data_IF_559275345649
#
_entry.id   IF_559275345649
#
_cell.length_a   1.000
_cell.length_b   1.000
_cell.length_c   1.000
_cell.angle_alpha   90.00
_cell.angle_beta   90.00
_cell.angle_gamma   90.00
#
_symmetry.space_group_name_H-M   'P 1'
#
loop_
_entity.id
_entity.type
_entity.pdbx_description
1 polymer ?
#
# COMPACT_ATOMS: atom_id res chain seq x y z
N UNK A 1 1.77 37.90 -5.41
CA UNK A 1 1.59 36.54 -4.57
C UNK A 1 2.81 35.30 -4.99
N UNK A 2 3.93 35.49 -4.18
CA UNK A 2 4.82 34.52 -4.25
C UNK A 2 4.39 32.90 -4.82
N UNK A 3 4.47 32.49 -5.49
CA UNK A 3 4.37 31.34 -5.92
C UNK A 3 5.18 30.60 -4.87
N UNK A 4 3.93 29.99 -3.77
CA UNK A 4 4.79 28.99 -3.32
C UNK A 4 5.18 27.93 -3.93
N UNK A 5 6.76 27.58 -3.45
CA UNK A 5 7.24 26.39 -4.20
C UNK A 5 6.79 25.02 -3.52
N UNK A 6 5.84 24.48 -4.61
CA UNK A 6 4.53 23.55 -4.59
C UNK A 6 6.07 22.00 -4.87
N UNK A 7 5.85 21.15 -3.78
CA UNK A 7 6.98 20.07 -4.10
C UNK A 7 6.00 18.98 -4.31
N UNK A 8 5.80 18.01 -5.59
CA UNK A 8 4.79 17.09 -5.65
C UNK A 8 6.16 15.82 -4.50
N UNK A 9 5.34 15.05 -3.39
CA UNK A 9 5.91 14.14 -2.64
C UNK A 9 5.06 12.67 -3.22
N UNK A 10 5.82 11.44 -3.60
CA UNK A 10 5.68 10.30 -4.36
C UNK A 10 5.41 9.15 -3.05
N UNK A 11 4.37 8.69 -2.36
CA UNK A 11 4.53 7.60 -1.30
C UNK A 11 4.41 6.61 -2.10
N UNK A 12 5.19 5.55 -1.67
CA UNK A 12 4.81 4.04 -2.72
C UNK A 12 5.53 3.18 -1.58
N UNK A 13 4.65 2.13 -1.07
CA UNK A 13 5.29 0.60 -0.34
C UNK A 13 4.15 -0.37 -0.92
N UNK A 14 5.36 -1.42 -1.12
CA UNK A 14 4.40 -3.25 -1.39
C UNK A 14 4.13 -3.40 0.32
N UNK A 15 2.84 -3.79 -0.01
CA UNK A 15 2.08 -4.40 1.53
C UNK A 15 1.13 -5.30 1.41
N UNK A 16 0.39 -6.28 2.47
CA UNK A 16 -0.36 -6.85 2.43
C UNK A 16 -2.30 -6.36 2.72
N UNK A 17 -3.06 -6.10 1.41
CA UNK A 17 -4.11 -5.24 1.69
C UNK A 17 -5.09 -6.31 2.06
N UNK A 18 -6.16 -6.23 2.83
CA UNK A 18 -7.81 -6.83 3.18
C UNK A 18 -8.75 -6.92 2.30
N UNK A 19 -9.42 -7.59 1.54
CA UNK A 19 -10.82 -7.54 0.46
C UNK A 19 -11.64 -8.23 0.63
N UNK A 20 -12.78 -7.98 1.14
CA UNK A 20 -14.29 -9.09 0.92
C UNK A 20 -14.68 -8.99 -1.03
N UNK A 21 -15.82 -9.53 -1.17
CA UNK A 21 -16.32 -9.61 -2.22
C UNK A 21 -16.92 -8.11 -2.54
N UNK A 22 -17.40 -8.14 -1.39
CA UNK A 22 -18.67 -6.66 -1.80
C UNK A 22 -17.46 -5.27 -1.80
N UNK A 23 -15.99 -5.60 -1.21
CA UNK A 23 -15.42 -4.78 -1.49
C UNK A 23 -15.17 -4.18 -2.97
N UNK A 24 -14.49 -5.45 -3.60
CA UNK A 24 -13.91 -5.55 -4.79
C UNK A 24 -15.59 -4.95 -5.77
N UNK A 25 -16.34 -5.70 -5.32
CA UNK A 25 -18.07 -5.24 -6.29
C UNK A 25 -18.39 -4.14 -6.11
N UNK A 26 -18.08 -3.56 -5.23
CA UNK A 26 -18.50 -2.09 -5.01
C UNK A 26 -17.69 -1.31 -5.69
N UNK A 27 -15.40 -1.27 -5.61
CA UNK A 27 -14.76 -1.01 -6.46
C UNK A 27 -15.27 -1.15 -8.04
N UNK A 28 -15.19 -2.33 -8.57
CA UNK A 28 -15.76 -2.53 -9.76
C UNK A 28 -16.68 -2.08 -10.50
N UNK A 29 -17.97 -1.59 -9.57
CA UNK A 29 -19.24 -1.39 -10.36
C UNK A 29 -19.06 0.63 -10.30
N UNK A 30 -18.34 0.98 -8.58
CA UNK A 30 -17.89 2.74 -9.32
C UNK A 30 -16.99 2.90 -10.22
N UNK A 31 -15.63 1.97 -10.46
CA UNK A 31 -14.36 2.41 -11.34
C UNK A 31 -15.24 2.18 -12.70
N UNK A 32 -16.30 1.24 -13.16
CA UNK A 32 -17.36 1.61 -14.34
C UNK A 32 -18.22 2.84 -14.30
N UNK A 33 -18.75 3.28 -13.58
CA UNK A 33 -20.22 4.31 -13.53
C UNK A 33 -19.58 5.77 -12.82
N UNK A 34 -18.69 6.07 -12.68
CA UNK A 34 -18.36 7.65 -11.30
C UNK A 34 -19.05 8.41 -12.15
N UNK A 35 -19.16 9.08 -11.47
CA UNK A 35 -20.30 9.22 -9.60
C UNK A 35 -20.97 8.18 -9.57
N UNK A 36 -21.30 7.71 -8.99
CA UNK A 36 -22.86 6.71 -9.13
C UNK A 36 -23.63 6.96 -7.53
N UNK A 37 -24.60 7.21 -7.69
CA UNK A 37 -25.86 7.26 -6.66
C UNK A 37 -25.60 6.15 -5.69
N UNK A 38 -25.62 6.65 -4.22
CA UNK A 38 -25.51 5.83 -3.01
C UNK A 38 -26.81 4.70 -3.22
N UNK A 39 -27.90 5.57 -3.23
CA UNK A 39 -29.12 4.51 -3.62
C UNK A 39 -29.12 3.62 -5.04
N UNK A 40 -28.54 3.81 -5.86
CA UNK A 40 -28.90 2.64 -6.93
C UNK A 40 -27.91 1.72 -6.41
N UNK A 41 -26.50 2.43 -6.23
CA UNK A 41 -25.37 1.32 -5.10
C UNK A 41 -26.09 0.51 -4.24
N UNK A 42 -26.82 0.66 -3.56
CA UNK A 42 -27.28 0.22 -2.39
C UNK A 42 -28.65 -0.94 -3.05
N UNK A 43 -28.80 -0.42 -3.96
CA UNK A 43 -30.54 -1.17 -4.62
C UNK A 43 -29.75 -2.69 -5.63
N UNK A 44 -28.64 -2.34 -6.48
CA UNK A 44 -27.98 -3.19 -6.97
C UNK A 44 -27.29 -4.63 -6.27
N UNK A 45 -26.73 -3.83 -4.94
CA UNK A 45 -26.13 -5.07 -4.28
C UNK A 45 -26.66 -5.43 -3.06
N UNK A 46 -27.92 -4.79 -2.72
CA UNK A 46 -29.03 -6.07 -2.31
C UNK A 46 -29.96 -6.98 -3.25
N UNK A 47 -30.08 -6.45 -4.71
CA UNK A 47 -30.35 -7.31 -5.54
C UNK A 47 -29.51 -8.41 -6.14
N UNK A 48 -28.00 -8.28 -5.68
CA UNK A 48 -27.24 -9.52 -5.45
C UNK A 48 -27.00 -10.50 -4.15
N UNK A 49 -27.88 -10.15 -3.18
CA UNK A 49 -28.29 -10.60 -1.51
C UNK A 49 -27.35 -10.39 -0.62
N UNK A 50 -27.03 -8.98 -0.75
CA UNK A 50 -25.94 -8.78 0.54
C UNK A 50 -27.46 -7.47 1.25
N UNK A 51 -26.88 -7.80 2.69
CA UNK A 51 -28.01 -6.92 3.49
C UNK A 51 -27.78 -5.30 3.68
N UNK A 52 -28.67 -4.70 3.25
CA UNK A 52 -27.93 -3.11 3.90
C UNK A 52 -26.87 -2.12 4.96
N UNK A 53 -27.10 -3.70 6.27
CA UNK A 53 -26.03 -4.01 6.94
C UNK A 53 -24.93 -3.85 6.27
N UNK A 54 -24.36 -5.06 6.01
CA UNK A 54 -23.18 -5.21 5.07
C UNK A 54 -22.93 -4.29 4.53
N UNK A 55 -24.12 -3.47 3.33
CA UNK A 55 -23.07 -2.79 2.15
C UNK A 55 -22.80 -1.29 2.84
N UNK A 56 -23.89 -1.15 4.02
CA UNK A 56 -23.29 0.21 5.08
C UNK A 56 -21.86 0.01 5.58
N UNK A 57 -21.87 -0.79 6.31
CA UNK A 57 -20.65 -1.63 7.21
C UNK A 57 -19.59 -1.39 6.17
N UNK A 58 -19.54 -1.58 4.91
CA UNK A 58 -18.22 -1.89 3.95
C UNK A 58 -17.99 -0.67 3.87
N UNK A 59 -19.10 0.29 3.59
CA UNK A 59 -19.09 1.59 2.52
C UNK A 59 -18.31 2.50 3.97
N UNK A 60 -18.86 2.62 5.02
CA UNK A 60 -17.81 2.81 6.54
C UNK A 60 -16.31 2.65 5.93
N UNK A 61 -16.24 0.80 6.04
CA UNK A 61 -14.73 0.56 5.78
C UNK A 61 -13.68 0.79 4.51
N UNK A 62 -14.72 1.34 3.41
CA UNK A 62 -13.61 1.81 2.50
C UNK A 62 -13.92 3.03 2.48
N UNK A 63 -14.43 3.99 3.31
CA UNK A 63 -13.99 5.27 3.56
C UNK A 63 -12.94 5.46 4.44
N UNK A 64 -12.80 4.91 5.44
CA UNK A 64 -11.55 4.62 6.63
C UNK A 64 -10.88 4.02 5.55
N UNK A 65 -10.97 3.50 4.94
CA UNK A 65 -9.68 3.12 3.96
C UNK A 65 -9.39 3.60 2.74
N UNK A 66 -9.62 5.16 2.68
CA UNK A 66 -9.49 6.00 1.24
C UNK A 66 -9.77 5.33 0.26
N UNK A 67 -10.47 4.04 0.02
CA UNK A 67 -11.15 3.44 -1.69
C UNK A 67 -12.30 4.52 -2.11
N UNK A 68 -13.36 5.07 -1.37
CA UNK A 68 -14.31 5.74 -2.33
C UNK A 68 -14.35 7.15 -1.11
N UNK A 69 -15.08 7.73 -1.47
CA UNK A 69 -15.02 9.12 -0.92
C UNK A 69 -17.00 9.29 -1.31
N UNK A 70 -17.63 9.71 -0.34
CA UNK A 70 -19.01 9.98 -0.32
C UNK A 70 -18.86 11.68 -0.39
N UNK A 71 -19.60 12.03 -1.51
CA UNK A 71 -19.94 13.63 -1.95
C UNK A 71 -21.57 13.96 -0.92
N UNK A 72 -21.39 14.34 0.29
CA UNK A 72 -22.81 14.44 0.70
C UNK A 72 -23.90 15.64 -0.22
N UNK A 73 -23.48 16.38 -0.63
CA UNK A 73 -24.48 17.67 -1.29
C UNK A 73 -25.28 16.86 -2.52
N UNK A 74 -24.77 15.51 -2.62
CA UNK A 74 -24.94 14.84 -4.16
C UNK A 74 -24.90 13.42 -4.19
N UNK A 75 -24.98 13.19 -3.10
CA UNK A 75 -25.43 11.65 -2.73
C UNK A 75 -24.63 10.92 -3.26
N UNK A 76 -23.95 10.45 -3.59
CA UNK A 76 -22.77 10.29 -4.48
C UNK A 76 -21.53 9.35 -3.89
N UNK A 77 -21.09 8.56 -4.16
CA UNK A 77 -19.79 7.88 -4.40
C UNK A 77 -18.79 7.90 -5.44
N UNK A 78 -17.77 8.42 -4.83
CA UNK A 78 -17.22 8.31 -6.18
C UNK A 78 -15.50 7.66 -5.66
N UNK A 79 -14.84 7.05 -6.56
CA UNK A 79 -13.51 6.69 -6.18
C UNK A 79 -12.75 7.24 -6.26
N UNK A 80 -11.63 6.97 -4.91
CA UNK A 80 -10.56 7.82 -4.97
C UNK A 80 -9.00 6.68 -5.28
N UNK A 81 -8.42 7.63 -6.83
CA UNK A 81 -7.40 6.88 -7.08
C UNK A 81 -6.19 7.50 -5.94
N UNK A 82 -6.14 7.05 -4.81
CA UNK A 82 -4.96 6.78 -3.67
C UNK A 82 -4.32 5.39 -4.40
N UNK A 83 -3.07 5.74 -4.86
CA UNK A 83 -2.71 4.85 -5.80
C UNK A 83 -2.71 5.16 -7.02
N UNK A 84 -1.99 5.13 -7.85
CA UNK A 84 -2.23 5.41 -9.35
C UNK A 84 -3.24 3.78 -9.60
N UNK A 85 -2.99 2.96 -8.38
CA UNK A 85 -3.85 1.87 -9.20
C UNK A 85 -4.00 0.36 -8.41
N UNK A 86 -4.65 1.75 -7.23
CA UNK A 86 -4.96 -0.07 -6.01
C UNK A 86 -6.19 -1.32 -6.83
N UNK A 87 -7.23 -0.47 -7.65
CA UNK A 87 -7.99 -1.22 -8.41
C UNK A 87 -7.15 -1.83 -9.57
N UNK A 88 -6.38 -1.04 -10.69
CA UNK A 88 -5.75 -1.58 -11.64
C UNK A 88 -4.81 -2.66 -11.27
N UNK A 89 -3.61 -2.31 -10.48
CA UNK A 89 -2.45 -2.96 -9.56
C UNK A 89 -3.27 -4.17 -9.06
N UNK A 90 -4.26 -4.44 -8.59
CA UNK A 90 -4.86 -5.62 -8.48
C UNK A 90 -5.14 -6.35 -9.41
N UNK A 91 -5.98 -5.77 -10.27
CA UNK A 91 -6.15 -6.47 -11.79
C UNK A 91 -5.22 -6.64 -12.43
N UNK A 92 -3.90 -6.04 -12.29
CA UNK A 92 -2.97 -6.85 -13.04
C UNK A 92 -1.88 -7.73 -12.39
N UNK A 93 -1.88 -7.74 -11.17
CA UNK A 93 -1.13 -8.58 -10.15
C UNK A 93 -2.18 -9.75 -9.75
N UNK A 94 -3.24 -9.84 -10.03
CA UNK A 94 -3.96 -11.11 -9.32
C UNK A 94 -3.42 -12.52 -9.84
N UNK A 95 -3.30 -12.42 -11.23
CA UNK A 95 -2.72 -13.58 -12.00
C UNK A 95 -1.10 -13.90 -11.15
N UNK A 96 -0.37 -12.82 -10.68
CA UNK A 96 0.82 -13.65 -9.92
C UNK A 96 0.81 -13.65 -8.66
N UNK A 97 -0.23 -13.46 -7.74
CA UNK A 97 0.06 -13.65 -5.91
C UNK A 97 0.62 -14.80 -5.94
N UNK A 98 0.36 -16.42 -6.20
CA UNK A 98 0.97 -17.53 -6.05
C UNK A 98 2.24 -17.43 -6.66
N UNK A 99 2.66 -16.73 -7.25
CA UNK A 99 4.30 -16.49 -7.76
C UNK A 99 4.74 -15.84 -6.81
N UNK A 100 4.36 -14.37 -5.92
CA UNK A 100 4.77 -13.29 -5.42
C UNK A 100 5.55 -13.35 -4.27
N UNK A 101 6.64 -12.79 -3.93
CA UNK A 101 7.12 -12.66 -2.87
C UNK A 101 7.45 -11.33 -2.66
N UNK A 102 6.75 -10.69 -1.87
CA UNK A 102 6.81 -9.21 -1.08
C UNK A 102 7.34 -8.97 -0.10
N UNK A 103 7.67 -7.85 0.61
CA UNK A 103 8.78 -7.76 1.73
C UNK A 103 9.07 -6.40 1.58
N UNK A 104 9.72 -6.03 2.99
CA UNK A 104 10.63 -5.21 3.21
C UNK A 104 11.91 -5.68 4.26
N UNK A 105 12.78 -4.15 3.81
CA UNK A 105 14.38 -4.50 4.20
C UNK A 105 14.29 -3.26 4.88
N UNK A 106 15.07 -3.56 6.47
CA UNK A 106 15.56 -2.05 6.70
C UNK A 106 16.57 -2.65 7.50
N UNK A 107 17.25 -1.66 8.09
CA UNK A 107 18.51 -1.72 9.12
C UNK A 107 18.14 -1.29 10.17
N UNK A 108 18.97 -2.03 11.38
CA UNK A 108 19.05 -1.14 12.78
C UNK A 108 19.48 -1.85 13.55
N UNK A 109 20.91 -1.14 13.86
CA UNK A 109 21.94 -1.43 14.73
C UNK A 109 22.87 -3.02 14.53
N UNK A 110 23.07 -2.39 12.82
CA UNK A 110 23.59 -3.71 12.25
C UNK A 110 23.61 -5.17 12.18
N UNK A 111 22.08 -4.66 12.18
CA UNK A 111 21.30 -5.97 11.79
C UNK A 111 20.00 -5.82 10.67
N UNK A 112 20.06 -6.67 9.66
CA UNK A 112 19.06 -6.56 8.63
C UNK A 112 17.78 -7.45 9.26
N UNK A 113 16.79 -6.28 8.98
CA UNK A 113 15.39 -7.48 9.41
C UNK A 113 14.84 -7.13 8.64
N UNK A 114 14.44 -8.30 7.93
CA UNK A 114 13.47 -8.69 6.90
C UNK A 114 12.10 -9.10 7.44
N UNK A 115 11.11 -8.13 6.05
CA UNK A 115 9.59 -8.71 6.33
C UNK A 115 9.57 -9.27 5.27
N UNK A 116 9.06 -10.15 5.25
CA UNK A 116 8.16 -11.17 4.00
C UNK A 116 6.13 -11.26 4.56
N UNK A 117 6.14 -10.39 3.76
CA UNK A 117 4.69 -10.41 3.93
C UNK A 117 3.91 -11.53 3.35
N UNK A 118 2.36 -11.66 4.42
CA UNK A 118 1.66 -13.05 3.82
C UNK A 118 0.59 -12.89 3.22
N UNK A 119 -0.17 -13.64 2.06
CA UNK A 119 -1.39 -13.59 1.02
C UNK A 119 -1.78 -15.08 1.39
N UNK A 120 -3.02 -15.09 1.14
CA UNK A 120 -3.96 -16.61 0.97
C UNK A 120 -3.41 -16.89 0.00
N UNK A 121 -3.04 -16.45 -1.18
CA UNK A 121 -2.65 -17.30 -2.40
C UNK A 121 -1.07 -17.70 -2.08
N UNK A 122 -0.44 -17.50 -1.20
CA UNK A 122 0.85 -18.14 -0.77
C UNK A 122 1.07 -19.09 -0.93
N UNK A 123 1.68 -19.69 -1.98
CA UNK A 123 2.24 -21.47 -1.33
C UNK A 123 2.87 -22.06 -0.48
N UNK A 124 2.41 -23.37 -0.04
CA UNK A 124 2.94 -24.37 0.90
C UNK A 124 4.54 -24.20 0.66
N UNK A 125 5.35 -24.23 -0.19
CA UNK A 125 6.52 -24.27 -0.21
C UNK A 125 7.26 -22.96 0.71
N UNK A 126 6.67 -22.00 -0.49
CA UNK A 126 7.23 -21.10 -0.12
C UNK A 126 6.67 -20.70 1.89
N UNK A 127 6.24 -20.71 2.51
CA UNK A 127 5.67 -20.98 3.71
C UNK A 127 6.50 -21.40 4.31
N UNK A 128 6.69 -22.84 3.81
CA UNK A 128 7.74 -23.96 4.47
C UNK A 128 9.36 -23.41 4.76
N UNK A 129 9.46 -22.71 3.48
CA UNK A 129 10.56 -21.99 3.12
C UNK A 129 10.71 -20.99 4.29
N UNK A 130 10.27 -19.92 4.35
CA UNK A 130 9.96 -19.06 5.17
C UNK A 130 10.29 -19.66 6.56
N UNK A 131 9.75 -20.34 7.82
CA UNK A 131 9.57 -21.03 8.74
C UNK A 131 11.28 -21.68 8.76
N UNK A 132 11.61 -22.46 7.90
CA UNK A 132 12.77 -22.91 7.86
C UNK A 132 14.12 -22.02 7.33
N UNK A 133 13.80 -20.38 7.47
CA UNK A 133 15.13 -19.76 7.30
C UNK A 133 15.19 -18.87 8.22
N UNK A 134 14.32 -19.20 9.07
CA UNK A 134 14.02 -18.79 10.21
C UNK A 134 12.94 -17.10 10.94
N UNK A 135 11.93 -17.68 9.70
CA UNK A 135 11.12 -16.18 9.75
C UNK A 135 9.64 -16.37 10.81
N UNK A 136 9.75 -15.47 11.52
CA UNK A 136 8.71 -15.87 12.69
C UNK A 136 7.72 -15.05 12.43
N UNK A 137 6.48 -15.70 12.60
CA UNK A 137 5.39 -14.77 12.71
C UNK A 137 5.32 -13.73 13.16
N UNK A 138 5.05 -12.31 12.72
CA UNK A 138 4.62 -11.28 13.46
C UNK A 138 2.81 -11.04 13.15
N UNK A 139 2.64 -9.70 13.88
CA UNK A 139 1.44 -9.43 13.84
C UNK A 139 1.10 -8.62 12.40
N UNK A 140 -0.18 -8.66 12.06
CA UNK A 140 -1.11 -8.72 10.41
C UNK A 140 -0.16 -9.20 9.43
N UNK A 141 -0.33 -10.33 9.12
CA UNK A 141 -0.23 -11.17 7.79
C UNK A 141 1.47 -10.85 7.41
N UNK A 142 2.47 -11.16 8.37
CA UNK A 142 3.79 -10.86 8.09
C UNK A 142 4.19 -11.71 8.77
N UNK A 143 5.79 -12.42 8.18
CA UNK A 143 6.86 -12.88 9.33
C UNK A 143 8.12 -12.00 8.87
N UNK A 144 8.81 -12.30 10.22
CA UNK A 144 9.84 -11.48 10.57
C UNK A 144 11.04 -11.87 10.95
N UNK A 145 12.17 -11.60 10.19
CA UNK A 145 13.35 -12.01 10.90
C UNK A 145 14.48 -11.39 10.79
N UNK A 146 15.64 -11.51 11.87
CA UNK A 146 16.70 -10.33 12.03
C UNK A 146 17.95 -11.22 11.17
N UNK A 147 18.85 -10.92 10.93
CA UNK A 147 19.68 -11.84 10.31
C UNK A 147 21.21 -10.68 10.35
N UNK A 148 22.35 -11.15 10.02
CA UNK A 148 23.67 -10.65 9.19
C UNK A 148 23.42 -10.67 7.78
N UNK A 149 24.35 -9.68 7.16
CA UNK A 149 24.02 -9.26 5.86
C UNK A 149 23.77 -10.98 5.09
N UNK A 150 25.11 -12.03 5.13
CA UNK A 150 24.86 -13.33 4.65
C UNK A 150 23.98 -13.90 4.66
N UNK A 151 22.79 -13.98 6.04
CA UNK A 151 22.07 -14.70 6.40
C UNK A 151 20.87 -14.49 5.91
N UNK A 152 20.84 -12.88 5.53
CA UNK A 152 19.76 -11.95 5.13
C UNK A 152 19.81 -12.53 3.54
N UNK A 153 20.82 -12.32 2.56
CA UNK A 153 20.96 -12.74 1.01
C UNK A 153 20.74 -14.62 1.19
N UNK A 154 21.18 -15.64 2.32
CA UNK A 154 20.61 -16.62 1.67
C UNK A 154 19.21 -17.21 2.10
N UNK A 155 18.41 -16.41 3.12
CA UNK A 155 16.98 -16.37 3.48
C UNK A 155 16.57 -15.91 2.33
N UNK A 156 16.51 -14.71 1.43
CA UNK A 156 16.12 -14.31 0.15
C UNK A 156 16.09 -15.41 -1.09
N UNK A 157 17.44 -15.91 -1.41
CA UNK A 157 17.60 -16.79 -2.10
C UNK A 157 16.96 -18.49 -2.32
N UNK A 158 16.48 -18.67 -0.50
CA UNK A 158 15.79 -19.78 0.11
C UNK A 158 14.47 -19.31 -0.89
N UNK A 159 14.21 -18.48 -0.20
CA UNK A 159 12.24 -17.78 -0.67
C UNK A 159 12.44 -18.00 -1.85
N UNK A 160 13.10 -17.43 -2.42
CA UNK A 160 12.58 -17.21 -4.51
C UNK A 160 12.81 -18.12 -5.19
N UNK A 161 13.70 -19.39 -4.21
CA UNK A 161 13.88 -20.96 -4.65
C UNK A 161 12.54 -21.60 -5.12
N UNK A 162 11.85 -21.46 -3.65
CA UNK A 162 10.97 -21.88 -3.46
C UNK A 162 9.23 -21.38 -4.16
N UNK A 163 9.81 -19.71 -4.96
CA UNK A 163 8.29 -19.74 -5.87
C UNK A 163 7.82 -20.70 -6.88
N UNK A 164 6.17 -20.93 -7.25
CA UNK A 164 5.77 -21.53 -8.02
C UNK A 164 6.55 -20.50 -9.54
N UNK A 165 6.57 -21.46 -10.98
CA UNK A 165 5.78 -20.64 -11.92
C UNK A 165 4.67 -19.53 -11.65
N UNK A 166 4.91 -18.07 -12.60
CA UNK A 166 3.59 -17.69 -12.69
C UNK A 166 2.68 -17.92 -13.77
N UNK A 167 1.92 -17.83 -13.72
CA UNK A 167 0.94 -18.25 -14.85
C UNK A 167 0.68 -16.69 -15.51
N UNK A 168 1.61 -16.13 -16.74
CA UNK A 168 1.53 -15.26 -17.23
C UNK A 168 -0.23 -14.63 -17.65
N UNK A 169 -1.24 -13.89 -17.49
CA UNK A 169 -1.74 -13.75 -17.78
C UNK A 169 -2.64 -12.12 -17.52
N UNK A 170 -2.97 -11.49 -18.38
CA UNK A 170 -3.44 -10.34 -18.07
C UNK A 170 -4.72 -10.29 -17.44
N UNK A 171 -4.78 -9.76 -16.26
CA UNK A 171 -6.01 -9.72 -15.09
C UNK A 171 -6.90 -8.75 -15.04
N UNK A 172 -7.90 -8.97 -15.37
CA UNK A 172 -9.01 -8.19 -15.35
C UNK A 172 -9.88 -8.06 -14.25
N UNK A 173 -10.87 -7.16 -14.36
CA UNK A 173 -11.59 -7.05 -12.80
C UNK A 173 -12.71 -8.30 -12.93
N UNK A 174 -13.28 -9.29 -14.21
CA UNK A 174 -13.90 -10.65 -13.66
C UNK A 174 -12.77 -11.38 -13.29
N UNK A 175 -11.85 -11.11 -13.74
CA UNK A 175 -10.51 -12.04 -13.02
C UNK A 175 -10.06 -12.39 -11.45
N UNK A 176 -10.45 -11.16 -11.17
CA UNK A 176 -10.34 -10.12 -9.68
C UNK A 176 -11.07 -10.95 -8.76
N UNK A 177 -12.67 -10.39 -9.43
CA UNK A 177 -14.01 -11.41 -8.71
C UNK A 177 -13.75 -12.65 -8.78
N UNK A 178 -13.29 -13.40 -9.64
CA UNK A 178 -13.59 -14.57 -9.75
C UNK A 178 -12.10 -15.21 -8.36
N UNK A 179 -11.18 -14.48 -8.99
CA UNK A 179 -9.42 -15.26 -8.00
C UNK A 179 -9.96 -15.62 -6.36
N UNK A 180 -10.55 -14.16 -6.39
CA UNK A 180 -10.79 -13.69 -4.60
C UNK A 180 -11.89 -15.07 -4.18
N UNK A 181 -12.94 -14.91 -4.99
CA UNK A 181 -13.90 -15.35 -4.58
C UNK A 181 -13.96 -17.30 -5.05
N UNK A 182 -13.38 -17.28 -5.54
CA UNK A 182 -12.89 -19.10 -5.12
C UNK A 182 -11.94 -19.00 -3.82
N UNK A 183 -10.84 -18.16 -3.57
CA UNK A 183 -10.39 -18.17 -2.49
C UNK A 183 -11.28 -17.92 -1.26
N UNK A 184 -12.07 -17.08 -1.08
CA UNK A 184 -12.96 -16.78 0.01
C UNK A 184 -13.58 -18.54 0.26
N UNK A 185 -14.36 -18.47 -1.20
CA UNK A 185 -15.06 -19.79 -0.44
C UNK A 185 -14.70 -20.95 -0.39
N UNK A 186 -13.13 -21.18 -0.38
CA UNK A 186 -12.15 -22.27 0.66
C UNK A 186 -12.26 -21.90 1.93
N UNK A 187 -12.73 -21.10 2.89
CA UNK A 187 -12.44 -20.30 4.00
C UNK A 187 -13.73 -20.26 4.58
N UNK A 188 -13.69 -20.79 5.89
CA UNK A 188 -14.79 -20.38 6.65
C UNK A 188 -15.32 -19.27 6.28
N UNK A 189 -16.37 -19.31 6.69
CA UNK A 189 -17.81 -18.29 6.86
C UNK A 189 -17.65 -17.22 7.93
N UNK A 190 -17.11 -17.18 9.10
CA UNK A 190 -16.44 -16.41 9.95
C UNK A 190 -14.87 -15.72 9.19
N UNK A 191 -14.57 -15.89 7.81
CA UNK A 191 -13.69 -15.11 7.59
C UNK A 191 -13.64 -14.81 5.99
N UNK A 192 -14.88 -14.23 5.45
CA UNK A 192 -15.61 -13.60 3.99
C UNK A 192 -14.08 -12.81 3.36
N UNK A 193 -13.16 -12.94 3.41
CA UNK A 193 -12.26 -12.05 3.04
C UNK A 193 -11.01 -12.87 2.73
N UNK A 194 -9.95 -11.98 1.68
CA UNK A 194 -8.82 -12.62 1.08
C UNK A 194 -7.89 -11.68 1.70
N UNK A 195 -6.60 -12.09 2.26
CA UNK A 195 -5.42 -10.98 2.28
C UNK A 195 -4.47 -11.62 0.71
N UNK A 196 -3.74 -10.20 0.04
CA UNK A 196 -3.37 -9.98 -1.39
C UNK A 196 -2.00 -8.64 -1.12
N UNK A 197 -1.21 -8.90 -1.52
CA UNK A 197 0.00 -8.07 -1.81
C UNK A 197 -0.11 -7.41 -2.61
N UNK A 198 -0.63 -5.60 -2.59
CA UNK A 198 -0.41 -5.07 -3.09
C UNK A 198 0.60 -3.53 -3.06
N UNK A 199 0.60 -2.84 -4.22
CA UNK A 199 1.56 -1.68 -4.25
C UNK A 199 0.72 -0.11 -4.54
N UNK A 200 0.22 0.18 -3.28
CA UNK A 200 -0.47 1.49 -3.02
C UNK A 200 0.78 3.05 -3.19
N UNK A 201 0.24 3.43 -4.32
CA UNK A 201 0.70 4.84 -4.73
C UNK A 201 0.41 6.45 -4.29
N UNK A 202 0.71 7.22 -3.35
CA UNK A 202 -0.01 8.56 -2.90
C UNK A 202 0.83 9.35 -4.14
N UNK A 203 0.47 10.35 -4.77
CA UNK A 203 0.94 11.67 -4.99
C UNK A 203 0.14 12.79 -4.20
N UNK A 204 0.92 13.67 -3.55
CA UNK A 204 0.55 14.82 -2.73
C UNK A 204 1.28 16.21 -3.23
N UNK A 205 0.72 17.07 -3.45
CA UNK A 205 1.21 18.51 -3.04
C UNK A 205 1.57 18.98 -2.16
N UNK A 206 2.50 19.14 -1.52
CA UNK A 206 2.88 19.98 -0.45
C UNK A 206 3.52 21.44 -0.79
N UNK A 207 3.19 22.32 -0.09
CA UNK A 207 3.03 23.17 -0.07
C UNK A 207 3.99 23.64 1.94
N UNK A 208 4.87 23.86 1.86
CA UNK A 208 5.62 23.57 3.66
C UNK A 208 4.23 24.32 3.91
N UNK A 209 3.08 24.76 4.09
CA UNK A 209 2.17 24.94 5.06
C UNK A 209 1.41 23.69 4.66
N UNK A 210 1.03 23.59 3.84
CA UNK A 210 0.02 21.73 4.31
C UNK A 210 0.48 20.81 4.79
N UNK A 211 2.07 20.83 4.54
CA UNK A 211 3.18 19.64 5.30
C UNK A 211 3.09 19.86 6.55
N UNK A 212 2.84 20.87 6.83
CA UNK A 212 2.87 21.58 8.72
C UNK A 212 1.59 21.04 8.88
N UNK A 213 0.69 21.32 8.62
CA UNK A 213 -0.66 21.09 8.72
C UNK A 213 -0.96 19.91 9.00
N UNK A 214 -0.74 18.74 7.74
CA UNK A 214 -1.00 17.22 7.79
C UNK A 214 -0.31 16.65 9.09
N UNK A 215 1.26 17.18 9.32
CA UNK A 215 1.95 17.07 10.21
C UNK A 215 1.73 16.86 11.65
N UNK A 216 0.84 17.79 12.09
CA UNK A 216 0.23 18.47 13.12
C UNK A 216 -0.76 17.88 13.79
N UNK A 217 -1.49 17.42 12.61
CA UNK A 217 -2.86 16.56 13.04
C UNK A 217 -2.33 14.90 12.91
N UNK A 218 -1.46 14.31 12.40
CA UNK A 218 -1.02 13.10 13.06
C UNK A 218 -0.52 13.15 14.03
N UNK A 219 0.09 13.81 14.33
CA UNK A 219 0.44 13.94 15.80
C UNK A 219 -0.49 13.91 16.69
N UNK A 220 -1.50 15.22 16.49
CA UNK A 220 -2.84 14.48 17.81
C UNK A 220 -3.53 14.12 17.64
N UNK A 221 -3.71 13.54 16.12
CA UNK A 221 -4.97 12.01 16.21
C UNK A 221 -4.30 10.99 16.66
N UNK A 222 -3.01 10.78 16.90
CA UNK A 222 -2.44 9.59 17.10
C UNK A 222 -2.63 7.99 16.39
N UNK A 223 -3.21 8.91 14.76
CA UNK A 223 -3.97 7.86 13.95
C UNK A 223 -5.05 7.59 13.57
N UNK A 224 -5.47 6.91 12.75
CA UNK A 224 -6.86 7.02 12.38
C UNK A 224 -7.90 6.87 13.32
N UNK A 225 -8.90 7.44 13.40
CA UNK A 225 -10.58 7.26 14.26
C UNK A 225 -10.70 5.99 14.62
N UNK A 226 -10.73 4.64 13.26
CA UNK A 226 -11.04 3.65 13.43
C UNK A 226 -10.02 2.73 13.81
N UNK A 227 -8.78 3.28 14.25
CA UNK A 227 -7.60 2.62 15.14
C UNK A 227 -8.02 3.16 16.48
N UNK A 228 -8.74 3.74 16.98
CA UNK A 228 -8.88 4.25 18.50
C UNK A 228 -8.12 5.94 18.66
N UNK A 229 -7.40 6.40 17.34
CA UNK A 229 -7.22 7.77 17.20
C UNK A 229 -8.51 8.12 17.69
N UNK A 230 -7.87 9.90 18.07
CA UNK A 230 -8.29 10.85 18.35
C UNK A 230 -8.88 11.88 17.05
N UNK A 231 -10.00 12.45 16.78
CA UNK A 231 -10.66 13.34 16.12
C UNK A 231 -10.51 14.29 16.56
N UNK A 232 -9.70 15.78 15.28
CA UNK A 232 -9.17 16.67 15.67
C UNK A 232 -9.84 17.38 15.22
N UNK A 233 -10.53 18.47 15.85
CA UNK A 233 -11.50 20.02 15.53
C UNK A 233 -10.53 21.12 14.90
N UNK A 234 -11.36 21.81 13.74
CA UNK A 234 -10.21 22.98 13.58
C UNK A 234 -10.24 23.92 14.42
N UNK A 235 -10.84 24.03 15.57
CA UNK A 235 -10.52 25.17 16.48
C UNK A 235 -9.09 24.27 17.22
N UNK A 236 -9.32 23.15 17.58
CA UNK A 236 -7.69 22.55 18.11
C UNK A 236 -6.51 23.01 17.35
N UNK A 237 -7.05 22.52 15.95
CA UNK A 237 -5.42 22.71 14.68
C UNK A 237 -4.92 24.69 14.93
N UNK A 238 -5.87 24.99 14.77
CA UNK A 238 -5.70 26.68 15.07
C UNK A 238 -4.61 26.96 16.47
N UNK A 239 -5.16 26.63 17.25
CA UNK A 239 -4.71 26.65 18.82
C UNK A 239 -2.91 26.27 18.15
N UNK A 240 -2.74 25.05 17.60
CA UNK A 240 -1.38 24.74 17.26
C UNK A 240 -0.49 25.17 16.35
N UNK A 241 -1.41 25.84 15.53
CA UNK A 241 -0.87 26.41 14.37
C UNK A 241 -0.75 27.45 13.94
N UNK A 242 -0.73 28.45 15.01
CA UNK A 242 -0.52 29.98 14.69
C UNK A 242 -1.10 30.68 13.51
N UNK A 243 -2.56 30.15 13.16
CA UNK A 243 -2.28 30.91 11.63
C UNK A 243 -4.34 30.77 11.54
N UNK A 244 -5.13 31.65 10.49
CA UNK A 244 -6.11 31.54 10.59
C UNK A 244 -6.83 30.37 10.04
N UNK A 245 -8.15 30.26 10.57
CA UNK A 245 -8.93 29.25 10.26
C UNK A 245 -8.99 28.36 8.47
N UNK A 246 -9.34 29.75 7.80
CA UNK A 246 -9.27 29.90 7.23
C UNK A 246 -8.20 29.12 6.07
N UNK A 247 -7.12 29.22 6.29
CA UNK A 247 -5.60 29.20 6.02
C UNK A 247 -5.66 26.99 6.17
N UNK A 248 -6.24 26.69 7.26
CA UNK A 248 -6.05 25.39 7.55
C UNK A 248 -7.42 24.50 6.37
N UNK A 249 -8.43 25.05 6.86
CA UNK A 249 -9.47 24.99 5.91
C UNK A 249 -9.22 24.65 4.54
N UNK A 250 -8.22 25.05 3.70
CA UNK A 250 -7.43 25.32 2.34
C UNK A 250 -7.03 24.02 2.42
N UNK A 251 -5.77 23.58 3.44
CA UNK A 251 -4.93 22.74 3.61
C UNK A 251 -6.01 21.30 3.76
N UNK A 252 -7.18 21.37 4.58
CA UNK A 252 -7.99 20.02 5.07
C UNK A 252 -8.87 20.04 3.97
N UNK A 253 -9.30 21.07 2.90
CA UNK A 253 -9.95 20.57 1.53
C UNK A 253 -9.18 19.53 0.73
N UNK A 254 -8.08 20.05 0.81
CA UNK A 254 -7.14 19.58 -0.72
C UNK A 254 -7.33 17.87 0.36
N UNK A 255 -6.45 17.59 1.63
CA UNK A 255 -6.19 16.31 2.02
C UNK A 255 -7.63 15.52 2.07
N UNK A 256 -8.66 16.11 2.30
CA UNK A 256 -10.40 15.59 1.90
C UNK A 256 -10.76 15.11 0.40
N UNK A 257 -10.50 15.80 -0.61
CA UNK A 257 -10.50 15.82 -1.76
C UNK A 257 -9.61 14.66 -2.06
N UNK A 258 -8.19 14.49 -1.81
CA UNK A 258 -7.26 13.63 -1.93
C UNK A 258 -7.91 12.39 -1.44
N UNK A 259 -8.53 12.57 -0.56
CA UNK A 259 -9.00 10.76 0.68
C UNK A 259 -7.79 10.62 1.52
N UNK A 260 -6.82 11.66 1.97
CA UNK A 260 -5.80 11.40 2.94
C UNK A 260 -6.74 11.46 4.19
N UNK A 261 -6.96 12.66 4.64
CA UNK A 261 -7.65 12.82 5.93
C UNK A 261 -9.41 12.62 5.53
N UNK A 262 -10.61 12.23 6.24
CA UNK A 262 -11.55 12.36 6.16
C UNK A 262 -12.03 13.23 7.67
N UNK A 263 -13.62 13.66 7.32
CA UNK A 263 -14.52 14.44 7.73
C UNK A 263 -15.09 13.30 8.50
N UNK A 264 -15.18 13.43 9.94
CA UNK A 264 -16.16 13.01 10.96
C UNK A 264 -16.83 14.40 11.78
N UNK A 265 -18.05 14.41 11.20
CA UNK A 265 -19.59 15.38 11.93
C UNK A 265 -18.46 16.75 11.95
N UNK A 266 -17.76 17.31 12.62
CA UNK A 266 -16.66 18.71 12.95
C UNK A 266 -15.93 18.46 12.83
N UNK A 267 -14.83 17.45 13.12
CA UNK A 267 -13.48 17.07 13.04
C UNK A 267 -12.85 16.22 12.36
N UNK A 268 -11.84 16.20 12.67
CA UNK A 268 -10.60 15.68 11.09
C UNK A 268 -9.75 14.32 11.93
N UNK A 269 -10.02 13.35 10.84
CA UNK A 269 -8.85 12.04 11.02
C UNK A 269 -8.09 11.94 9.98
N UNK A 270 -7.02 11.30 9.98
CA UNK A 270 -6.50 10.75 8.78
C UNK A 270 -7.31 9.70 8.58
N UNK A 271 -7.09 9.38 7.42
CA UNK A 271 -7.88 7.72 6.80
C UNK A 271 -6.30 6.47 7.18
N UNK A 272 -6.74 5.13 6.96
CA UNK A 272 -5.93 4.04 7.32
C UNK A 272 -4.88 4.43 6.33
N UNK A 273 -5.02 4.72 4.54
CA UNK A 273 -3.93 4.63 3.95
C UNK A 273 -3.62 6.12 3.76
N UNK A 274 -3.96 7.22 4.10
CA UNK A 274 -3.35 8.69 4.16
C UNK A 274 -2.28 8.74 5.50
N UNK A 275 -2.37 7.97 6.53
CA UNK A 275 -1.85 7.93 8.02
C UNK A 275 -0.53 6.98 7.58
N UNK A 276 -0.86 5.68 6.08
CA UNK A 276 0.27 5.08 6.55
C UNK A 276 1.35 4.89 5.67
N UNK A 277 0.59 5.86 4.91
CA UNK A 277 1.29 6.14 3.33
C UNK A 277 2.07 7.16 3.67
N UNK A 278 1.78 8.39 4.36
CA UNK A 278 2.92 9.79 4.41
C UNK A 278 3.10 9.61 5.66
N UNK A 279 2.76 8.80 6.80
CA UNK A 279 3.61 9.04 8.41
C UNK A 279 4.86 8.82 8.13
N UNK A 280 4.92 8.10 7.04
CA UNK A 280 6.53 7.51 6.40
C UNK A 280 7.80 8.70 6.19
N UNK A 281 6.68 9.40 5.41
CA UNK A 281 7.35 10.81 4.98
C UNK A 281 8.32 11.80 6.02
N UNK A 282 7.52 11.20 7.14
CA UNK A 282 7.33 12.02 8.54
C UNK A 282 8.84 11.52 9.92
N UNK A 283 9.19 10.31 9.34
CA UNK A 283 9.98 9.14 9.75
C UNK A 283 11.30 9.40 9.18
N UNK A 284 12.33 9.04 9.70
CA UNK A 284 13.98 9.24 9.52
C UNK A 284 14.18 7.50 8.95
N UNK A 285 13.44 6.43 8.69
CA UNK A 285 13.99 5.30 8.57
C UNK A 285 14.08 4.60 7.22
N UNK A 286 15.40 4.50 6.89
CA UNK A 286 15.56 3.58 5.62
C UNK A 286 14.41 2.36 5.16
N UNK A 287 13.91 2.36 4.70
CA UNK A 287 12.86 1.15 4.34
C UNK A 287 12.74 0.79 3.14
N UNK A 288 13.18 -0.15 2.93
CA UNK A 288 13.09 0.01 0.81
C UNK A 288 11.64 -1.78 1.02
N UNK A 289 10.95 -1.38 0.25
CA UNK A 289 10.34 -2.55 0.24
C UNK A 289 10.16 -3.06 -1.57
N UNK A 290 9.67 -4.29 -1.32
CA UNK A 290 10.27 -5.01 -2.99
C UNK A 290 9.46 -5.98 -3.13
N UNK A 291 9.13 -6.52 -4.52
CA UNK A 291 8.49 -7.58 -4.56
C UNK A 291 8.93 -8.23 -5.74
N UNK A 292 9.64 -9.87 -6.15
CA UNK A 292 10.09 -10.69 -6.66
C UNK A 292 8.72 -11.64 -7.16
N UNK A 293 8.93 -11.40 -8.41
CA UNK A 293 7.66 -12.63 -9.22
C UNK A 293 8.53 -13.50 -10.00
N UNK A 294 8.41 -14.70 -10.30
CA UNK A 294 8.89 -15.86 -11.30
C UNK A 294 8.47 -15.89 -12.53
N UNK A 295 8.75 -15.29 -13.07
CA UNK A 295 8.05 -14.98 -14.72
C UNK A 295 8.09 -16.39 -15.67
N UNK A 296 9.18 -16.99 -15.05
CA UNK A 296 9.66 -18.29 -16.22
C UNK A 296 10.41 -19.47 -15.08
N UNK A 297 10.75 -20.24 -15.79
CA UNK A 297 11.74 -21.46 -15.41
C UNK A 297 13.03 -21.21 -14.83
N UNK A 298 13.46 -19.62 -14.99
CA UNK A 298 14.92 -19.38 -14.70
C UNK A 298 14.51 -17.82 -14.32
N UNK A 299 13.88 -17.05 -14.97
CA UNK A 299 13.24 -15.64 -15.12
C UNK A 299 12.89 -15.23 -13.49
N UNK A 300 12.93 -14.12 -13.28
CA UNK A 300 12.25 -13.56 -11.84
C UNK A 300 12.68 -12.06 -12.68
N UNK A 301 11.45 -11.13 -12.54
CA UNK A 301 11.13 -9.69 -12.23
C UNK A 301 11.19 -9.24 -10.68
N UNK A 302 12.06 -8.28 -10.42
CA UNK A 302 12.30 -7.61 -9.30
C UNK A 302 11.70 -6.19 -9.40
N UNK A 303 10.87 -5.64 -8.36
CA UNK A 303 10.29 -4.70 -8.43
C UNK A 303 10.92 -4.44 -7.07
N UNK A 304 10.84 -2.51 -7.18
CA UNK A 304 11.62 -1.90 -5.93
C UNK A 304 10.71 -0.87 -5.44
N UNK A 305 10.04 -0.66 -4.94
CA UNK A 305 9.30 0.89 -4.46
C UNK A 305 10.28 1.48 -4.26
N UNK A 306 10.03 2.98 -4.71
CA UNK A 306 11.29 4.27 -5.24
C UNK A 306 10.22 5.67 -4.70
N UNK A 307 9.76 5.73 -3.29
CA UNK A 307 9.13 7.26 -2.96
C UNK A 307 10.19 8.04 -2.86
N UNK A 308 9.30 9.38 -3.32
CA UNK A 308 10.62 10.66 -3.02
C UNK A 308 11.36 11.04 -2.39
N UNK A 309 11.42 10.33 -0.63
CA UNK A 309 11.91 10.35 0.56
C UNK A 309 12.95 9.23 0.57
N UNK A 310 12.59 8.10 -0.30
CA UNK A 310 14.35 7.38 -0.65
C UNK A 310 15.52 8.15 -0.74
N UNK A 311 16.41 7.05 0.14
CA UNK A 311 18.00 7.90 -0.01
C UNK A 311 18.06 8.34 -1.63
N UNK A 312 19.35 8.84 -1.71
CA UNK A 312 19.55 9.17 -3.45
C UNK A 312 20.76 7.75 -3.46
N UNK A 313 21.25 7.79 -2.80
CA UNK A 313 21.93 6.74 -2.51
C UNK A 313 21.59 5.15 -3.23
N UNK A 314 20.38 4.86 -2.48
CA UNK A 314 19.75 3.87 -2.80
C UNK A 314 18.56 4.00 -4.20
N UNK A 315 18.57 5.29 -4.60
CA UNK A 315 17.33 5.47 -6.15
C UNK A 315 18.87 5.58 -7.23
N UNK A 316 19.80 5.58 -6.73
CA UNK A 316 21.18 5.83 -7.97
C UNK A 316 21.57 4.63 -8.13
N UNK A 317 21.42 3.70 -6.85
CA UNK A 317 21.93 2.29 -7.23
C UNK A 317 21.09 1.35 -8.21
N UNK A 318 19.62 1.66 -7.91
CA UNK A 318 18.66 0.61 -8.70
C UNK A 318 19.03 1.15 -10.05
N UNK A 319 19.21 2.47 -10.31
CA UNK A 319 19.48 3.01 -11.78
C UNK A 319 20.74 2.54 -12.58
N UNK A 320 22.15 2.25 -11.66
CA UNK A 320 22.74 2.03 -12.21
C UNK A 320 22.88 0.53 -12.13
N UNK A 321 22.24 -0.79 -11.73
CA UNK A 321 21.87 -1.64 -11.64
C UNK A 321 21.07 -2.52 -12.93
N UNK A 322 20.04 -1.36 -13.93
CA UNK A 322 19.48 -1.44 -14.82
C UNK A 322 18.11 -1.18 -14.70
N UNK A 323 17.52 -1.21 -13.37
CA UNK A 323 16.09 -0.80 -13.55
C UNK A 323 15.50 0.29 -13.58
N UNK A 324 14.19 0.15 -14.23
CA UNK A 324 13.50 1.12 -15.08
C UNK A 324 12.34 1.67 -14.30
N UNK A 325 12.38 2.93 -14.15
CA UNK A 325 10.83 2.86 -13.69
C UNK A 325 9.63 2.48 -14.52
N UNK A 326 8.89 2.23 -13.53
CA UNK A 326 7.57 1.78 -14.24
C UNK A 326 6.42 2.79 -15.00
N UNK A 327 6.10 2.99 -16.08
CA UNK A 327 5.45 3.75 -16.85
C UNK A 327 5.08 5.17 -16.36
N UNK A 328 6.08 5.86 -16.55
CA UNK A 328 5.67 7.39 -16.28
C UNK A 328 5.78 8.14 -15.15
N UNK A 329 5.32 7.14 -13.94
CA UNK A 329 5.16 7.55 -12.70
C UNK A 329 6.16 7.74 -11.55
N UNK A 330 7.41 7.04 -12.52
CA UNK A 330 9.00 6.84 -11.31
C UNK A 330 9.21 5.82 -10.21
N UNK A 331 7.53 4.95 -10.17
CA UNK A 331 7.58 3.80 -9.25
C UNK A 331 6.65 2.76 -9.00
N UNK A 332 7.04 1.48 -9.06
CA UNK A 332 8.17 1.19 -8.74
C UNK A 332 9.22 1.00 -9.45
N UNK A 333 10.45 0.75 -9.23
CA UNK A 333 11.71 0.41 -10.25
C UNK A 333 11.56 -0.89 -10.41
N UNK A 334 11.42 -1.13 -11.90
CA UNK A 334 11.00 -2.30 -12.54
C UNK A 334 12.31 -3.13 -13.16
N UNK A 335 12.82 -4.08 -12.39
CA UNK A 335 14.09 -5.08 -13.49
C UNK A 335 13.31 -5.96 -14.59
N UNK A 336 13.66 -5.89 -15.71
CA UNK A 336 13.23 -6.75 -16.41
C UNK A 336 13.25 -8.75 -16.36
N UNK A 337 12.93 -9.13 -16.70
CA UNK A 337 12.42 -10.58 -16.15
C UNK A 337 14.48 -11.50 -16.43
N UNK A 338 15.09 -11.66 -15.78
CA UNK A 338 16.48 -12.69 -15.82
C UNK A 338 16.62 -13.65 -14.91
N UNK A 339 18.17 -13.55 -14.88
CA UNK A 339 18.73 -15.10 -13.82
C UNK A 339 18.22 -14.47 -12.43
N UNK A 340 18.01 -15.12 -11.75
CA UNK A 340 17.72 -15.26 -10.35
C UNK A 340 19.08 -14.39 -9.70
N UNK A 341 20.44 -15.04 -10.03
CA UNK A 341 21.42 -14.30 -9.47
C UNK A 341 21.03 -12.46 -10.09
N UNK A 342 20.40 -11.93 -11.01
CA UNK A 342 20.22 -10.62 -10.89
C UNK A 342 19.67 -9.90 -9.87
N UNK A 343 18.87 -10.41 -9.54
CA UNK A 343 17.79 -10.02 -8.45
C UNK A 343 18.32 -9.97 -6.99
N UNK A 344 19.39 -11.43 -6.82
CA UNK A 344 20.01 -11.75 -5.85
C UNK A 344 21.25 -10.43 -5.75
N UNK A 345 21.99 -10.36 -6.61
CA UNK A 345 22.89 -8.86 -6.68
C UNK A 345 22.27 -7.69 -6.15
N UNK A 346 21.18 -7.64 -6.97
CA UNK A 346 20.51 -6.12 -6.88
C UNK A 346 19.94 -6.09 -5.51
N UNK A 347 19.48 -7.28 -4.67
CA UNK A 347 18.91 -7.22 -3.16
C UNK A 347 20.55 -7.25 -1.85
N UNK A 348 20.97 -8.05 -2.83
CA UNK A 348 22.64 -8.14 -1.60
C UNK A 348 23.21 -6.76 -1.53
N UNK A 349 22.69 -5.69 -2.43
CA UNK A 349 23.94 -4.47 -2.92
C UNK A 349 22.70 -3.59 -2.05
N UNK A 350 21.40 -3.45 -2.30
CA UNK A 350 21.09 -2.54 -1.49
C UNK A 350 20.58 -3.18 -0.11
N UNK A 351 21.15 -4.47 0.76
CA UNK A 351 21.51 -4.44 1.64
C UNK A 351 22.34 -3.62 2.50
N UNK A 352 23.63 -4.28 1.23
CA UNK A 352 25.09 -2.86 1.63
C UNK A 352 24.56 -2.00 1.91
N UNK A 353 24.21 -0.86 0.98
CA UNK A 353 24.04 0.27 0.80
C UNK A 353 22.92 0.34 2.10
N UNK A 354 21.82 0.03 2.44
CA UNK A 354 21.15 0.41 3.78
C UNK A 354 21.62 0.20 5.17
N UNK A 355 22.62 -0.72 4.88
CA UNK A 355 23.40 -1.02 6.29
C UNK A 355 24.66 0.05 6.64
N UNK A 356 25.40 1.01 5.31
CA UNK A 356 26.35 1.57 5.14
C UNK A 356 25.51 3.36 5.70
N UNK A 357 24.08 3.40 5.01
CA UNK A 357 23.28 4.83 5.34
C UNK A 357 23.34 4.80 7.19
N UNK A 358 22.88 3.66 7.52
CA UNK A 358 22.27 3.60 8.93
C UNK A 358 23.78 3.51 9.59
N UNK A 359 24.86 3.00 9.62
CA UNK A 359 25.84 3.27 10.41
C UNK A 359 26.24 5.12 10.35
N UNK A 360 26.33 5.96 9.53
CA UNK A 360 26.13 7.48 9.70
C UNK A 360 25.24 8.03 10.16
#
# INVERSE_FOLDING_TARGET
>A
MSSENTKRVVSSFFETGYFTLLDLEIKDHITGNSPCSRQDLITILHNKGYTKKDIKEEFDRQRDYSTIRYIPGEDTYVSLDIGTALWSDICHRISEQHSLLAGSIHCRKGFINLDVYRTDFQPLQLRKAAISSGLRRAPVMRRTGKFQLEGASRCLKGLMSALPEAVCGTGDCAAVLQKIGEKISQKSSKTPWAWIIVHPVVEVDFTPWRKTVLRTLFSLTSGPAHWKGTPISLYELTGYLDASPSEIEVALTYFLKTGIVQSMESDYSPTERGYTLLSRIFRSHHEVTFAVTRCGRFQYRLEVSTPSFLCPEIQDLLMEAGGSPYDGEGTPVVFPPDKRSQVSTVMEALMKTITAIEDQ
#
